data_IF_035333006335
#
_entry.id   IF_035333006335
#
_cell.length_a   1.000
_cell.length_b   1.000
_cell.length_c   1.000
_cell.angle_alpha   90.00
_cell.angle_beta   90.00
_cell.angle_gamma   90.00
#
_symmetry.space_group_name_H-M   'P 1'
#
loop_
_entity.id
_entity.type
_entity.pdbx_description
1 polymer ?
#
# COMPACT_ATOMS: atom_id res chain seq x y z
N UNK A 1 -31.63 2.91 -12.06
CA UNK A 1 -31.38 2.18 -11.77
C UNK A 1 -30.18 0.97 -12.13
N UNK A 2 -29.26 1.12 -11.94
CA UNK A 2 -28.16 -0.24 -12.46
C UNK A 2 -28.97 -1.77 -11.83
N UNK A 3 -29.68 -2.73 -12.04
CA UNK A 3 -29.96 -3.73 -11.22
C UNK A 3 -28.70 -4.25 -10.49
N UNK A 4 -28.50 -4.53 -9.86
CA UNK A 4 -26.92 -5.19 -8.87
C UNK A 4 -27.32 -6.57 -9.08
N UNK A 5 -26.41 -7.40 -10.38
CA UNK A 5 -26.43 -8.74 -10.23
C UNK A 5 -25.63 -9.55 -9.39
N UNK A 6 -26.04 -9.87 -8.31
CA UNK A 6 -25.31 -10.65 -7.44
C UNK A 6 -24.73 -11.96 -7.85
N UNK A 7 -23.12 -11.90 -7.85
CA UNK A 7 -22.84 -13.18 -8.06
C UNK A 7 -22.96 -14.65 -7.36
N UNK A 8 -23.79 -14.09 -6.31
CA UNK A 8 -24.02 -15.25 -5.55
C UNK A 8 -25.52 -15.55 -5.17
N UNK A 9 -26.17 -16.28 -4.34
CA UNK A 9 -27.77 -16.23 -4.41
C UNK A 9 -27.27 -16.17 -2.76
N UNK A 10 -26.38 -16.46 -1.88
CA UNK A 10 -25.95 -15.94 -0.80
C UNK A 10 -25.02 -16.27 -0.31
N UNK A 11 -24.47 -15.88 1.33
CA UNK A 11 -23.68 -16.58 2.06
C UNK A 11 -23.12 -17.43 1.66
N UNK A 12 -24.09 -18.81 1.90
CA UNK A 12 -23.44 -19.66 2.56
C UNK A 12 -23.20 -20.23 1.14
N UNK A 13 -23.48 -20.03 -0.26
CA UNK A 13 -23.24 -20.07 -1.57
C UNK A 13 -21.66 -19.49 -1.96
N UNK A 14 -21.89 -18.23 -1.04
CA UNK A 14 -20.12 -17.98 -1.59
C UNK A 14 -19.02 -18.75 -0.82
N UNK A 15 -19.43 -19.29 0.56
CA UNK A 15 -18.68 -19.68 1.68
C UNK A 15 -18.22 -21.41 0.32
N UNK A 16 -19.04 -21.93 0.45
CA UNK A 16 -19.06 -23.39 -0.33
C UNK A 16 -18.46 -22.95 -1.60
N UNK A 17 -18.35 -21.95 -2.28
CA UNK A 17 -17.52 -21.97 -3.81
C UNK A 17 -16.14 -21.47 -3.18
N UNK A 18 -15.61 -20.30 -2.26
CA UNK A 18 -14.40 -20.09 -2.22
C UNK A 18 -14.12 -20.50 -0.95
N UNK A 19 -13.96 -21.19 -0.63
CA UNK A 19 -13.73 -21.91 0.20
C UNK A 19 -12.16 -22.10 0.58
N UNK A 20 -11.92 -22.92 -0.30
CA UNK A 20 -10.11 -22.90 -0.73
C UNK A 20 -9.35 -21.75 0.03
N UNK A 21 -9.88 -20.04 -0.61
CA UNK A 21 -9.05 -19.21 -0.81
C UNK A 21 -8.97 -18.93 1.11
N UNK A 22 -10.15 -19.07 1.66
CA UNK A 22 -10.71 -18.58 3.23
C UNK A 22 -9.60 -19.93 4.09
N UNK A 23 -9.04 -21.26 3.46
CA UNK A 23 -8.96 -21.73 4.20
C UNK A 23 -7.18 -21.75 3.47
N UNK A 24 -6.59 -21.30 2.89
CA UNK A 24 -5.41 -21.06 2.52
C UNK A 24 -4.93 -19.70 2.95
N UNK A 25 -5.78 -18.62 3.34
CA UNK A 25 -5.45 -17.71 3.78
C UNK A 25 -5.24 -17.70 5.46
N UNK A 26 -5.82 -18.58 5.97
CA UNK A 26 -5.26 -18.91 7.39
C UNK A 26 -3.98 -19.93 7.02
N UNK A 27 -4.18 -20.80 6.52
CA UNK A 27 -2.80 -21.53 6.25
C UNK A 27 -1.50 -20.32 6.43
N UNK A 28 -1.76 -19.58 5.31
CA UNK A 28 -0.65 -18.58 5.45
C UNK A 28 -0.15 -17.86 6.28
N UNK A 29 -1.66 -17.36 7.12
CA UNK A 29 -1.75 -16.60 8.01
C UNK A 29 -0.60 -17.46 9.31
N UNK A 30 -0.95 -18.30 9.59
CA UNK A 30 -0.28 -19.40 10.75
C UNK A 30 0.83 -19.48 10.48
N UNK A 31 1.52 -19.64 8.77
CA UNK A 31 2.68 -19.71 8.54
C UNK A 31 3.48 -18.64 8.97
N UNK A 32 2.65 -17.49 8.09
CA UNK A 32 3.74 -15.91 8.72
C UNK A 32 3.26 -15.61 9.77
N UNK A 33 2.88 -15.89 10.84
CA UNK A 33 2.56 -15.45 11.93
C UNK A 33 3.89 -16.75 13.10
N UNK A 34 3.92 -17.09 12.52
CA UNK A 34 4.52 -18.49 13.15
C UNK A 34 6.29 -18.14 12.81
N UNK A 35 6.76 -17.30 11.68
CA UNK A 35 7.87 -16.94 11.52
C UNK A 35 8.42 -15.27 12.52
N UNK A 36 6.90 -14.94 12.59
CA UNK A 36 7.03 -13.49 13.05
C UNK A 36 7.77 -12.62 12.74
N UNK A 37 8.26 -11.22 13.12
CA UNK A 37 9.07 -9.90 12.62
C UNK A 37 10.23 -10.33 12.14
N UNK A 38 11.02 -10.36 11.35
CA UNK A 38 12.55 -10.03 10.78
C UNK A 38 13.08 -8.86 11.06
N UNK A 39 13.92 -9.03 11.78
CA UNK A 39 14.65 -7.43 12.13
C UNK A 39 15.73 -7.38 11.70
N UNK A 40 16.41 -7.01 10.37
CA UNK A 40 17.65 -6.66 10.21
C UNK A 40 18.47 -5.24 10.48
N UNK A 41 19.21 -4.83 10.49
CA UNK A 41 20.05 -3.89 11.53
C UNK A 41 20.88 -3.30 9.59
N UNK A 42 20.54 -2.32 9.57
CA UNK A 42 20.52 -1.70 8.22
C UNK A 42 21.55 0.03 8.54
N UNK A 43 22.43 -0.20 8.44
CA UNK A 43 23.23 1.10 9.39
C UNK A 43 22.76 1.80 10.05
N UNK A 44 21.74 3.17 9.84
CA UNK A 44 21.48 4.10 10.91
C UNK A 44 19.76 3.72 11.55
N UNK A 45 19.26 2.73 10.93
CA UNK A 45 18.24 2.19 10.71
C UNK A 45 18.05 0.55 10.78
N UNK A 46 16.54 0.31 11.40
CA UNK A 46 16.36 -1.29 11.67
C UNK A 46 15.21 -1.74 10.67
N UNK A 47 16.05 -2.26 9.66
CA UNK A 47 14.64 -3.05 8.18
C UNK A 47 13.61 -3.94 9.14
N UNK A 48 12.69 -3.74 9.36
CA UNK A 48 11.49 -4.91 9.59
C UNK A 48 10.66 -5.72 8.64
N UNK A 49 11.03 -6.52 8.36
CA UNK A 49 10.19 -7.68 7.58
C UNK A 49 8.81 -8.20 8.59
N UNK A 50 7.84 -7.60 8.42
CA UNK A 50 6.18 -7.68 8.84
C UNK A 50 6.15 -9.31 8.20
N UNK A 51 5.28 -9.96 8.86
CA UNK A 51 4.63 -11.44 8.40
C UNK A 51 3.75 -11.09 7.17
N UNK A 52 3.12 -9.74 7.03
CA UNK A 52 2.08 -9.80 5.99
C UNK A 52 3.07 -9.91 4.38
N UNK A 53 4.41 -9.77 4.40
CA UNK A 53 5.30 -9.96 3.44
C UNK A 53 5.28 -11.31 2.76
N UNK A 54 5.23 -12.43 3.90
CA UNK A 54 5.50 -13.54 3.46
C UNK A 54 4.24 -14.00 3.34
N UNK A 55 3.20 -14.06 3.80
CA UNK A 55 1.95 -14.35 3.35
C UNK A 55 1.88 -14.24 1.88
N UNK A 56 2.03 -12.57 1.58
CA UNK A 56 1.82 -12.24 0.21
C UNK A 56 2.64 -13.17 -0.95
N UNK A 57 3.88 -13.64 -0.58
CA UNK A 57 5.21 -14.78 -1.21
C UNK A 57 4.29 -15.71 -1.18
N UNK A 58 3.57 -16.57 -0.19
CA UNK A 58 3.02 -17.83 -0.11
C UNK A 58 1.59 -17.79 -1.26
N UNK A 59 1.04 -16.20 -1.15
CA UNK A 59 -0.26 -16.29 -2.13
C UNK A 59 0.39 -16.35 -3.85
N UNK A 60 1.52 -15.64 -3.73
CA UNK A 60 1.96 -15.29 -5.07
C UNK A 60 2.68 -16.89 -5.70
N UNK A 61 3.50 -17.67 -4.66
CA UNK A 61 3.62 -18.82 -5.35
C UNK A 61 2.47 -19.83 -5.36
N UNK A 62 1.16 -20.03 -4.30
CA UNK A 62 0.23 -20.61 -5.19
C UNK A 62 -0.68 -20.21 -6.11
N UNK A 63 -0.44 -19.34 -6.83
CA UNK A 63 -0.70 -18.66 -8.17
C UNK A 63 -0.80 -19.66 -9.05
N UNK A 64 -1.43 -19.12 -10.02
CA UNK A 64 -1.87 -19.95 -11.64
C UNK A 64 -0.46 -19.79 -12.32
N UNK A 65 0.44 -18.81 -12.13
CA UNK A 65 1.72 -18.89 -12.71
C UNK A 65 3.23 -19.66 -12.00
N UNK A 66 2.92 -20.20 -10.93
CA UNK A 66 3.84 -20.68 -10.29
C UNK A 66 3.04 -22.05 -9.63
N UNK A 67 2.54 -22.30 -8.69
CA UNK A 67 2.07 -24.04 -7.95
C UNK A 67 0.78 -24.04 -8.86
N UNK A 68 0.04 -23.24 -9.29
CA UNK A 68 -1.34 -23.64 -10.09
C UNK A 68 -2.38 -24.34 -9.49
N UNK A 69 -2.20 -23.93 -7.82
CA UNK A 69 -3.04 -24.26 -6.74
C UNK A 69 -4.52 -23.57 -7.03
N UNK A 70 -4.02 -22.08 -7.07
CA UNK A 70 -5.17 -21.17 -7.78
C UNK A 70 -5.39 -21.56 -8.87
N UNK A 71 -6.83 -21.17 -9.07
CA UNK A 71 -7.28 -20.73 -10.60
C UNK A 71 -7.34 -19.11 -11.01
N UNK A 72 -7.27 -18.65 -12.15
CA UNK A 72 -7.64 -17.29 -12.64
C UNK A 72 -9.40 -16.90 -12.02
N UNK A 73 -10.07 -17.70 -12.03
CA UNK A 73 -11.43 -17.22 -11.00
C UNK A 73 -11.61 -17.15 -9.42
N UNK A 74 -11.11 -17.60 -8.87
CA UNK A 74 -10.84 -18.07 -7.42
C UNK A 74 -9.70 -16.53 -7.25
N UNK A 75 -8.34 -16.72 -7.73
CA UNK A 75 -7.36 -15.50 -7.78
C UNK A 75 -8.40 -14.12 -8.10
N UNK A 76 -9.61 -14.02 -8.97
CA UNK A 76 -10.17 -12.88 -9.46
C UNK A 76 -11.30 -12.58 -7.85
N UNK A 77 -11.99 -13.49 -7.69
CA UNK A 77 -12.67 -13.51 -6.22
C UNK A 77 -11.81 -13.51 -5.02
N UNK A 78 -10.80 -13.70 -4.94
CA UNK A 78 -9.61 -13.06 -3.43
C UNK A 78 -9.55 -11.59 -3.82
N UNK A 79 -9.46 -11.00 -4.63
CA UNK A 79 -9.29 -9.88 -5.12
C UNK A 79 -10.00 -8.83 -4.46
N UNK A 80 -11.43 -9.17 -4.61
CA UNK A 80 -12.62 -8.73 -4.27
C UNK A 80 -12.81 -8.68 -2.67
N UNK A 81 -12.27 -9.65 -2.10
CA UNK A 81 -12.21 -9.65 -0.87
C UNK A 81 -10.92 -8.88 -0.21
N UNK A 82 -10.36 -8.11 -0.45
CA UNK A 82 -9.06 -7.06 -0.56
C UNK A 82 -10.04 -6.21 0.35
N UNK A 83 -10.99 -5.80 -0.79
CA UNK A 83 -11.78 -4.59 0.32
C UNK A 83 -12.65 -4.97 1.54
N UNK A 84 -13.40 -5.77 1.64
CA UNK A 84 -14.22 -6.88 2.68
C UNK A 84 -13.26 -6.75 4.06
N UNK A 85 -11.82 -6.97 3.86
CA UNK A 85 -11.04 -7.22 4.80
C UNK A 85 -10.16 -5.93 5.02
N UNK A 86 -9.83 -5.10 4.59
CA UNK A 86 -9.11 -3.72 4.47
C UNK A 86 -9.78 -2.79 4.96
N UNK A 87 -11.28 -2.65 4.59
CA UNK A 87 -12.65 -1.92 4.81
C UNK A 87 -12.50 -1.36 6.68
N UNK A 88 -12.49 -2.74 7.57
CA UNK A 88 -12.67 -2.10 9.22
C UNK A 88 -11.31 -1.41 9.61
N UNK A 89 -10.01 -1.50 8.54
CA UNK A 89 -8.91 -1.24 8.93
C UNK A 89 -9.02 0.42 8.89
N UNK A 90 -9.49 0.46 6.98
CA UNK A 90 -9.45 2.17 6.67
C UNK A 90 -10.55 2.90 8.18
N UNK A 91 -11.81 2.05 8.31
CA UNK A 91 -12.69 2.48 9.39
C UNK A 91 -11.51 2.87 11.06
N UNK A 92 -11.24 2.05 10.87
CA UNK A 92 -9.96 2.45 12.16
C UNK A 92 -9.05 2.83 11.99
N UNK A 93 -8.13 3.46 11.17
CA UNK A 93 -7.45 4.81 10.55
C UNK A 93 -8.00 5.86 10.58
N UNK A 94 -9.64 6.06 9.92
CA UNK A 94 -10.29 7.12 10.23
C UNK A 94 -10.39 7.72 11.53
N UNK A 95 -10.65 6.82 12.60
CA UNK A 95 -11.09 7.56 13.92
C UNK A 95 -9.99 7.92 14.15
N UNK A 96 -8.81 6.96 14.58
CA UNK A 96 -7.82 7.34 14.92
C UNK A 96 -6.51 8.32 14.38
N UNK A 97 -7.14 8.66 13.34
CA UNK A 97 -6.51 10.05 12.72
C UNK A 97 -7.44 11.34 12.95
N UNK A 98 -8.99 10.93 13.30
CA UNK A 98 -9.70 12.15 13.87
C UNK A 98 -9.69 12.10 14.90
N UNK A 99 -9.42 10.87 16.27
CA UNK A 99 -8.98 11.41 17.42
C UNK A 99 -7.78 12.25 17.81
N UNK A 100 -6.79 12.47 16.59
CA UNK A 100 -5.59 12.96 16.87
C UNK A 100 -5.82 14.15 15.78
N UNK A 101 -6.56 15.07 15.74
CA UNK A 101 -6.78 16.23 14.42
C UNK A 101 -5.85 17.13 14.86
N UNK A 102 -5.74 17.58 15.91
CA UNK A 102 -5.02 18.89 16.82
C UNK A 102 -3.41 18.07 15.94
N UNK A 103 -2.57 17.43 16.29
CA UNK A 103 -1.29 16.95 15.49
C UNK A 103 -1.52 17.13 14.28
N UNK A 104 -2.31 16.83 13.24
CA UNK A 104 -3.03 16.78 12.04
C UNK A 104 -2.90 18.45 11.60
N UNK A 105 -3.59 18.77 12.27
CA UNK A 105 -3.73 20.23 11.70
C UNK A 105 -2.14 21.45 11.93
N UNK A 106 -1.72 20.89 12.85
CA UNK A 106 -0.18 21.41 13.29
C UNK A 106 0.63 20.98 11.87
N UNK A 107 0.53 19.32 12.11
CA UNK A 107 1.41 18.74 10.77
C UNK A 107 1.05 19.37 9.36
N UNK A 108 0.17 20.26 9.16
CA UNK A 108 -0.50 21.01 8.22
C UNK A 108 0.45 20.95 6.94
N UNK A 109 1.11 21.98 7.31
CA UNK A 109 1.87 22.52 6.63
C UNK A 109 2.71 21.48 5.91
N UNK A 110 3.30 20.80 6.48
CA UNK A 110 3.95 19.77 5.68
C UNK A 110 3.23 18.60 5.41
N UNK A 111 1.63 18.74 5.51
CA UNK A 111 0.98 17.50 4.77
C UNK A 111 0.80 18.03 3.46
N UNK A 112 0.71 19.40 3.52
CA UNK A 112 -0.21 20.42 2.53
C UNK A 112 1.21 19.77 1.53
N UNK A 113 2.87 20.50 2.00
CA UNK A 113 3.56 19.91 1.16
C UNK A 113 4.24 18.51 -0.06
N UNK A 114 3.75 17.44 1.43
CA UNK A 114 3.64 15.96 0.80
C UNK A 114 2.77 15.94 -0.20
N UNK A 115 1.28 16.64 -0.13
CA UNK A 115 0.14 16.06 -1.37
C UNK A 115 0.81 16.66 -2.49
N UNK A 116 1.55 18.31 -2.34
CA UNK A 116 2.26 18.06 -3.87
C UNK A 116 3.35 17.22 -4.31
N UNK A 117 4.17 17.35 -2.97
CA UNK A 117 5.06 16.09 -3.56
C UNK A 117 4.67 14.83 -4.56
N UNK A 118 3.01 14.54 -4.18
CA UNK A 118 2.53 13.01 -4.25
C UNK A 118 2.10 13.46 -5.59
N UNK A 119 1.59 14.42 -5.98
CA UNK A 119 0.94 15.18 -7.43
C UNK A 119 2.11 15.23 -8.45
N UNK A 120 3.43 15.70 -7.99
CA UNK A 120 4.51 16.04 -8.70
C UNK A 120 5.09 14.64 -9.07
N UNK A 121 4.89 13.76 -8.43
CA UNK A 121 4.97 12.32 -8.67
C UNK A 121 3.93 11.53 -10.11
N UNK A 122 3.24 11.97 -10.42
CA UNK A 122 1.86 12.33 -11.57
C UNK A 122 2.80 12.77 -12.79
N UNK A 123 3.61 13.64 -13.08
CA UNK A 123 3.76 14.14 -13.85
C UNK A 123 5.24 13.11 -14.66
N UNK A 124 5.94 12.32 -13.93
CA UNK A 124 7.23 11.79 -14.28
C UNK A 124 6.35 10.34 -14.63
N UNK A 125 5.29 9.70 -13.37
CA UNK A 125 5.11 8.30 -13.41
C UNK A 125 4.00 7.99 -14.56
N UNK A 126 3.19 8.94 -15.06
CA UNK A 126 2.03 8.75 -15.95
C UNK A 126 2.48 8.30 -17.17
N UNK A 127 3.35 9.26 -17.60
CA UNK A 127 3.90 9.26 -19.22
C UNK A 127 5.05 8.24 -19.17
N UNK A 128 5.76 7.79 -18.14
CA UNK A 128 6.40 6.33 -17.97
C UNK A 128 5.77 5.23 -18.33
N UNK A 129 4.35 5.11 -17.48
CA UNK A 129 3.64 4.27 -17.60
C UNK A 129 2.79 3.98 -18.82
N UNK A 130 2.68 5.04 -19.43
CA UNK A 130 1.47 4.77 -20.57
C UNK A 130 3.32 4.57 -21.80
N UNK A 131 4.34 5.23 -21.82
CA UNK A 131 5.14 4.53 -22.54
C UNK A 131 5.52 3.15 -22.43
N UNK A 132 5.27 2.34 -21.38
CA UNK A 132 5.23 0.89 -21.06
C UNK A 132 4.06 0.31 -21.45
N UNK A 133 2.91 1.43 -22.27
CA UNK A 133 1.63 0.59 -22.86
C UNK A 133 0.86 0.34 -22.08
N UNK A 134 0.76 0.78 -20.66
CA UNK A 134 -0.20 0.83 -19.59
C UNK A 134 -1.32 1.78 -19.84
N UNK A 135 -2.47 1.22 -19.86
CA UNK A 135 -3.83 2.54 -20.53
C UNK A 135 -4.64 2.65 -19.24
N UNK A 136 -5.78 2.18 -18.90
CA UNK A 136 -6.46 2.13 -17.86
C UNK A 136 -5.45 1.85 -16.43
N UNK A 137 -5.20 0.89 -16.42
CA UNK A 137 -3.68 0.53 -15.04
C UNK A 137 -3.19 1.23 -14.73
N UNK A 138 -2.75 2.31 -15.78
CA UNK A 138 -1.51 3.49 -15.31
C UNK A 138 -2.58 4.62 -14.51
N UNK A 139 -3.82 4.86 -14.71
CA UNK A 139 -4.43 5.67 -13.78
C UNK A 139 -4.67 4.99 -12.34
N UNK A 140 -4.91 3.88 -11.88
CA UNK A 140 -4.24 3.46 -10.72
C UNK A 140 -3.12 3.03 -9.93
N UNK A 141 -2.54 2.71 -10.99
CA UNK A 141 -0.88 2.31 -10.41
C UNK A 141 0.12 3.97 -10.38
N UNK A 142 -0.59 5.20 -11.20
CA UNK A 142 0.14 6.27 -10.60
C UNK A 142 -0.69 7.01 -10.26
N UNK A 143 -1.77 6.31 -9.37
CA UNK A 143 -3.09 7.15 -8.26
C UNK A 143 -1.87 7.02 -7.06
N UNK A 144 -1.49 8.21 -5.98
CA UNK A 144 -0.74 8.41 -4.99
C UNK A 144 0.28 7.51 -4.81
N UNK A 145 0.22 6.88 -3.76
CA UNK A 145 1.48 6.28 -2.73
C UNK A 145 0.51 5.32 -2.85
N UNK A 146 -0.76 4.27 -3.20
CA UNK A 146 -1.56 3.52 -3.89
C UNK A 146 -1.65 2.98 -1.94
N UNK A 147 -1.53 3.42 -0.99
CA UNK A 147 -1.60 3.26 0.56
C UNK A 147 -3.06 2.48 0.54
N UNK A 148 -3.65 2.08 1.46
CA UNK A 148 -5.33 0.99 1.78
C UNK A 148 -6.17 2.18 1.15
N UNK A 149 -6.33 3.44 1.54
CA UNK A 149 -7.61 4.41 1.30
C UNK A 149 -7.38 4.56 -0.40
N UNK A 150 -6.64 4.66 -1.01
CA UNK A 150 -6.37 5.00 -2.28
C UNK A 150 -6.56 3.84 -3.13
N UNK A 151 -6.01 2.91 -2.39
CA UNK A 151 -6.76 1.26 -3.23
C UNK A 151 -8.27 1.56 -2.90
N UNK A 152 -8.86 1.42 -1.52
CA UNK A 152 -10.24 1.14 -1.33
C UNK A 152 -10.49 2.46 -2.20
N UNK A 153 -10.55 3.89 -2.33
CA UNK A 153 -11.25 4.83 -3.31
C UNK A 153 -10.82 4.44 -4.61
N UNK A 154 -9.99 3.79 -5.21
CA UNK A 154 -9.95 3.40 -6.47
C UNK A 154 -10.96 2.06 -6.57
N UNK A 155 -10.97 1.49 -5.97
CA UNK A 155 -12.16 0.04 -5.75
C UNK A 155 -13.27 0.55 -5.85
N UNK A 156 -14.08 1.71 -4.97
CA UNK A 156 -14.97 2.26 -4.75
C UNK A 156 -15.37 2.92 -6.16
N UNK A 157 -14.82 3.74 -6.62
CA UNK A 157 -15.08 4.62 -8.12
C UNK A 157 -15.10 3.76 -8.98
N UNK A 158 -13.91 2.88 -9.83
CA UNK A 158 -14.18 2.16 -10.83
C UNK A 158 -14.50 0.72 -10.37
N UNK A 159 -14.57 0.22 -9.57
CA UNK A 159 -15.15 -0.76 -9.14
C UNK A 159 -13.98 -2.02 -8.93
N UNK A 160 -14.04 -2.81 -8.12
CA UNK A 160 -12.63 -4.17 -7.95
C UNK A 160 -12.62 -4.74 -8.72
N UNK A 161 -13.15 -4.81 -10.02
CA UNK A 161 -12.74 -5.47 -10.85
C UNK A 161 -12.21 -4.87 -12.65
N UNK A 162 -12.05 -3.43 -11.94
CA UNK A 162 -11.83 -2.42 -13.24
C UNK A 162 -9.66 -2.60 -13.66
N UNK A 163 -9.18 -2.51 -14.29
CA UNK A 163 -8.15 -1.80 -14.94
C UNK A 163 -7.25 -1.41 -13.90
N UNK A 164 -8.24 -0.24 -13.25
CA UNK A 164 -7.70 1.11 -12.37
C UNK A 164 -7.24 0.30 -11.24
N UNK A 165 -8.07 0.09 -10.67
CA UNK A 165 -7.65 -0.89 -9.19
C UNK A 165 -7.10 -2.46 -9.37
N UNK A 166 -6.97 -2.87 -10.52
CA UNK A 166 -5.98 -3.86 -10.55
C UNK A 166 -4.12 -3.20 -10.68
N UNK A 167 -4.07 -1.85 -11.16
CA UNK A 167 -3.22 -1.10 -11.53
C UNK A 167 -2.90 -0.49 -10.01
N UNK A 168 -3.95 -0.07 -9.37
CA UNK A 168 -3.65 0.53 -8.22
C UNK A 168 -3.16 -1.04 -6.68
N UNK A 169 -3.88 -2.02 -7.06
CA UNK A 169 -3.35 -3.00 -6.45
C UNK A 169 -2.19 -3.88 -6.75
N UNK A 170 -1.44 -3.70 -7.79
CA UNK A 170 -0.28 -4.16 -8.27
C UNK A 170 0.81 -3.22 -7.41
N UNK A 171 0.70 -1.84 -7.52
CA UNK A 171 1.42 -1.00 -7.13
C UNK A 171 1.70 -0.99 -5.62
N UNK A 172 0.40 -1.54 -4.92
CA UNK A 172 0.07 -1.72 -3.43
C UNK A 172 1.21 -2.39 -2.90
N UNK A 173 1.35 -3.30 -3.80
CA UNK A 173 1.69 -4.86 -3.44
C UNK A 173 3.23 -4.82 -3.75
N UNK A 174 3.42 -4.53 -5.00
CA UNK A 174 5.12 -4.33 -5.79
C UNK A 174 6.08 -2.87 -5.15
N UNK A 175 5.10 -2.23 -4.64
CA UNK A 175 5.21 -1.14 -4.43
C UNK A 175 6.21 -0.24 -3.03
N UNK A 176 5.17 -1.40 -2.07
CA UNK A 176 5.57 -1.51 -0.73
C UNK A 176 6.85 -2.33 -0.60
N UNK A 177 7.38 -3.27 -0.98
CA UNK A 177 7.87 -4.26 -1.06
C UNK A 177 9.27 -4.11 -1.44
N UNK A 178 8.93 -3.74 -3.03
CA UNK A 178 10.28 -3.26 -4.23
C UNK A 178 10.90 -2.21 -3.88
N UNK A 179 9.91 -1.07 -4.11
CA UNK A 179 10.05 0.26 -4.40
C UNK A 179 10.58 1.08 -3.13
N UNK A 180 10.17 0.56 -2.24
CA UNK A 180 10.23 0.91 -0.88
C UNK A 180 11.58 0.93 0.00
N UNK A 181 11.48 -0.84 -0.09
CA UNK A 181 13.02 -1.41 0.21
C UNK A 181 14.40 -0.76 -0.69
N UNK A 182 14.78 -0.88 -2.08
CA UNK A 182 15.74 -1.34 -2.93
C UNK A 182 16.12 0.47 -2.89
N UNK A 183 15.14 1.25 -3.26
CA UNK A 183 14.32 2.81 -4.10
C UNK A 183 14.54 3.74 -2.96
N UNK A 184 13.56 4.09 -2.21
CA UNK A 184 13.13 4.58 -1.12
C UNK A 184 14.16 4.94 -0.08
N UNK A 185 14.75 3.59 0.40
CA UNK A 185 15.66 3.96 1.64
C UNK A 185 16.84 4.24 1.58
N UNK A 186 17.32 3.91 0.50
CA UNK A 186 18.49 4.29 0.07
C UNK A 186 18.95 5.94 -0.71
N UNK A 187 17.46 5.94 -1.61
CA UNK A 187 17.05 7.29 -1.91
C UNK A 187 17.31 8.59 -1.06
N UNK A 188 16.58 8.13 -0.35
CA UNK A 188 15.86 9.22 1.26
C UNK A 188 17.08 9.49 2.13
N UNK A 189 17.96 8.24 2.12
CA UNK A 189 19.01 8.49 3.18
C UNK A 189 20.44 9.26 2.52
N UNK A 190 20.22 8.80 0.76
CA UNK A 190 21.41 9.97 0.40
C UNK A 190 20.63 11.29 0.58
N UNK A 191 19.50 11.74 -0.52
CA UNK A 191 18.88 12.84 -0.13
C UNK A 191 19.15 13.65 1.26
N UNK A 192 18.97 12.99 2.28
CA UNK A 192 18.95 13.40 3.69
C UNK A 192 19.94 13.95 3.80
N UNK A 193 21.49 13.45 3.27
CA UNK A 193 22.80 13.51 4.09
C UNK A 193 23.36 14.79 2.99
N UNK A 194 22.32 14.74 1.39
CA UNK A 194 22.93 15.89 1.09
C UNK A 194 22.24 17.43 1.28
N UNK A 195 20.95 17.38 1.99
CA UNK A 195 20.24 18.51 2.31
C UNK A 195 20.36 18.79 3.98
N UNK A 196 19.92 17.63 4.53
CA UNK A 196 20.52 17.80 6.09
C UNK A 196 22.06 19.27 6.37
N UNK A 197 22.94 19.43 5.97
CA UNK A 197 23.55 20.28 6.07
C UNK A 197 23.21 21.69 5.26
N UNK A 198 22.35 21.50 4.66
CA UNK A 198 21.88 23.24 4.00
C UNK A 198 20.61 23.35 5.07
N UNK A 199 19.35 22.46 5.30
CA UNK A 199 18.82 22.73 5.67
C UNK A 199 18.29 22.62 7.45
N UNK A 200 19.38 21.96 8.15
CA UNK A 200 19.40 21.78 9.58
C UNK A 200 20.14 22.80 10.11
N UNK A 201 20.49 24.00 9.48
CA UNK A 201 21.17 25.25 10.80
C UNK A 201 19.40 26.32 10.33
N UNK A 202 19.15 26.19 9.24
CA UNK A 202 17.54 27.18 8.58
C UNK A 202 16.40 26.28 9.78
N UNK A 203 16.24 24.95 10.13
CA UNK A 203 15.44 24.72 10.68
C UNK A 203 15.45 24.63 12.18
N UNK A 204 16.75 24.71 12.46
CA UNK A 204 17.38 25.12 14.09
C UNK A 204 16.85 26.79 14.87
N UNK A 205 17.29 27.90 13.77
CA UNK A 205 17.08 28.99 13.76
C UNK A 205 15.87 29.37 13.46
N UNK A 206 14.77 28.33 12.92
CA UNK A 206 13.42 28.67 13.03
C UNK A 206 12.61 28.30 14.20
N UNK A 207 13.37 27.09 14.91
CA UNK A 207 12.65 26.16 15.67
C UNK A 207 12.92 27.30 17.58
N UNK A 208 13.83 28.11 17.08
CA UNK A 208 14.01 28.42 18.01
C UNK A 208 15.50 27.99 18.99
N UNK A 209 15.73 27.41 18.88
CA UNK A 209 17.02 26.58 19.03
C UNK A 209 18.22 26.88 19.33
N UNK A 210 18.63 28.26 19.84
CA UNK A 210 19.56 29.19 19.85
C UNK A 210 20.78 28.76 20.89
N UNK A 211 21.85 28.25 19.88
CA UNK A 211 22.84 28.04 21.26
C UNK A 211 23.15 27.97 22.62
N UNK A 212 23.10 26.32 22.78
CA UNK A 212 23.62 26.07 24.09
C UNK A 212 23.58 25.06 23.61
N UNK A 213 24.72 24.00 23.91
CA UNK A 213 26.12 24.19 24.68
C UNK A 213 27.40 24.47 24.01
N UNK A 214 28.27 25.10 24.44
CA UNK A 214 29.73 25.16 24.25
C UNK A 214 29.94 24.18 25.59
#
# INVERSE_FOLDING_TARGET
MKQQEFMYSGLGERLKKEWKIYLAALIFIIIADSIGQIKIPLGPGTLILFPIFYSIFLGILSGPQILKIFKKPEVKAASKLVIVCICPFIAKLGINAGASIETVISAGPALLLQEFGNLGTIFLSLPIALLLGLKREAVGACHSINRETNLALMQDVFGPDSPEARGSLSIYIIGGIYLALFVGIPLCNWLYAKLEPKLGPIHDKLAGKGKGEK
#
